data_IF_143293722911
#
_entry.id   IF_143293722911
#
_cell.length_a   1.000
_cell.length_b   1.000
_cell.length_c   1.000
_cell.angle_alpha   90.00
_cell.angle_beta   90.00
_cell.angle_gamma   90.00
#
_symmetry.space_group_name_H-M   'P 1'
#
loop_
_entity.id
_entity.type
_entity.pdbx_description
1 polymer ?
#
# COMPACT_ATOMS: atom_id res chain seq x y z
N UNK A 1 13.05 -24.62 9.23
CA UNK A 1 11.57 -24.39 9.33
C UNK A 1 11.36 -23.09 9.75
N UNK A 2 10.75 -22.43 8.36
CA UNK A 2 10.64 -21.25 8.63
C UNK A 2 8.84 -21.38 8.94
N UNK A 3 9.06 -20.62 10.67
CA UNK A 3 7.53 -20.31 11.41
C UNK A 3 6.73 -18.87 10.47
N UNK A 4 7.11 -18.96 9.44
CA UNK A 4 6.12 -17.69 8.21
C UNK A 4 5.01 -18.08 8.58
N UNK A 5 3.81 -17.66 9.41
CA UNK A 5 2.52 -17.35 9.27
C UNK A 5 2.05 -16.65 7.99
N UNK A 6 1.43 -17.17 6.85
CA UNK A 6 0.96 -16.64 5.62
C UNK A 6 -0.29 -16.72 6.15
N UNK A 7 -0.96 -15.80 6.19
CA UNK A 7 -1.89 -15.75 6.30
C UNK A 7 -2.83 -16.30 4.98
N UNK A 8 -3.97 -17.22 5.38
CA UNK A 8 -4.78 -17.93 4.01
C UNK A 8 -6.17 -16.96 3.76
N UNK A 9 -5.43 -16.12 2.14
CA UNK A 9 -6.33 -15.60 2.12
C UNK A 9 -7.03 -16.39 0.85
N UNK A 10 -8.22 -15.68 0.80
CA UNK A 10 -9.10 -16.59 -0.13
C UNK A 10 -8.72 -15.91 -1.84
N UNK A 11 -8.37 -15.06 -2.10
CA UNK A 11 -7.66 -14.51 -2.91
C UNK A 11 -6.27 -14.02 -3.02
N UNK A 12 -5.48 -13.81 -3.85
CA UNK A 12 -4.25 -13.14 -3.37
C UNK A 12 -4.52 -11.26 -3.37
N UNK A 13 -3.62 -11.09 -2.66
CA UNK A 13 -4.06 -9.51 -1.71
C UNK A 13 -3.57 -8.65 -3.36
N UNK A 14 -3.77 -7.27 -3.21
CA UNK A 14 -2.99 -6.71 -4.14
C UNK A 14 -1.87 -5.88 -2.85
N UNK A 15 -1.02 -5.21 -3.39
CA UNK A 15 0.15 -4.91 -2.38
C UNK A 15 0.14 -3.64 -2.81
N UNK A 16 0.14 -3.01 -2.35
CA UNK A 16 0.72 -1.33 -1.51
C UNK A 16 1.73 -1.70 -1.23
N UNK A 17 3.04 -1.21 -1.57
CA UNK A 17 4.34 -0.25 -1.20
C UNK A 17 3.97 1.05 -0.63
N UNK A 18 4.75 1.16 0.55
CA UNK A 18 4.71 2.30 1.37
C UNK A 18 5.85 2.69 1.50
N UNK A 19 6.33 4.13 1.46
CA UNK A 19 7.77 4.65 1.76
C UNK A 19 7.40 5.93 2.52
N UNK A 20 8.33 5.91 3.14
CA UNK A 20 8.06 7.59 3.87
C UNK A 20 9.16 8.67 3.01
N UNK A 21 8.74 9.74 2.25
CA UNK A 21 9.08 10.65 1.56
C UNK A 21 9.77 11.57 2.34
N UNK A 22 10.70 11.88 3.27
CA UNK A 22 11.69 13.00 4.17
C UNK A 22 11.62 13.98 3.73
N UNK A 23 11.63 14.58 2.07
CA UNK A 23 11.88 15.80 1.51
C UNK A 23 10.29 16.63 1.40
N UNK A 24 8.87 15.55 0.83
CA UNK A 24 8.05 15.94 1.55
C UNK A 24 7.81 15.98 2.75
N UNK A 25 7.78 15.04 3.66
CA UNK A 25 7.46 14.88 4.92
C UNK A 25 6.04 14.27 4.59
N UNK A 26 5.82 13.42 4.34
CA UNK A 26 4.56 12.51 3.36
C UNK A 26 4.97 10.73 3.14
N UNK A 27 3.97 10.07 3.76
CA UNK A 27 4.04 9.08 3.75
C UNK A 27 3.24 8.61 2.17
N UNK A 28 3.75 7.39 1.59
CA UNK A 28 3.45 6.97 -0.08
C UNK A 28 2.98 6.16 -0.11
N UNK A 29 1.65 5.53 -0.50
CA UNK A 29 1.47 3.97 -1.25
C UNK A 29 1.30 4.49 -3.03
N UNK A 30 2.01 2.87 -3.22
CA UNK A 30 2.01 2.61 -4.38
C UNK A 30 1.40 1.25 -4.66
N UNK A 31 0.06 1.04 -5.18
CA UNK A 31 -0.34 -0.38 -5.59
C UNK A 31 -0.46 -0.42 -7.33
N UNK A 32 0.45 -0.95 -8.26
CA UNK A 32 1.09 -0.86 -9.59
C UNK A 32 -0.23 -1.62 -10.04
N UNK A 33 -0.70 -2.77 -9.47
CA UNK A 33 -1.75 -3.87 -9.82
C UNK A 33 -3.24 -3.34 -10.37
N UNK A 34 -3.38 -2.10 -9.10
CA UNK A 34 -4.46 -0.99 -8.94
C UNK A 34 -4.66 0.01 -9.61
N UNK A 35 -3.25 0.81 -9.90
CA UNK A 35 -3.20 1.66 -10.56
C UNK A 35 -3.22 2.79 -9.54
N UNK A 36 -2.90 2.79 -8.55
CA UNK A 36 -3.74 3.70 -7.10
C UNK A 36 -2.08 3.94 -6.56
N UNK A 37 -2.67 5.72 -6.57
CA UNK A 37 -1.33 6.09 -5.60
C UNK A 37 -1.76 7.18 -4.59
N UNK A 38 -0.75 7.29 -3.89
CA UNK A 38 -1.85 8.88 -3.13
C UNK A 38 -0.73 8.75 -2.29
N UNK A 39 -0.46 10.03 -1.04
CA UNK A 39 -0.14 10.10 0.11
C UNK A 39 -0.79 11.10 1.60
N UNK A 40 0.27 10.95 2.48
CA UNK A 40 -0.56 11.73 3.67
C UNK A 40 0.63 12.05 4.76
N UNK A 41 0.59 12.62 5.34
CA UNK A 41 0.98 12.97 6.80
C UNK A 41 1.91 11.97 7.69
N UNK A 42 0.87 10.78 7.39
CA UNK A 42 0.88 9.70 8.43
C UNK A 42 0.72 8.51 7.96
N UNK A 43 1.23 7.61 8.51
CA UNK A 43 0.87 5.91 8.32
C UNK A 43 -0.63 5.44 7.93
N UNK A 44 -1.40 6.02 9.20
CA UNK A 44 -2.41 5.67 9.66
C UNK A 44 -3.28 6.86 8.44
N UNK A 45 -2.90 7.75 8.12
CA UNK A 45 -3.83 8.60 7.38
C UNK A 45 -3.47 7.98 5.65
N UNK A 46 -2.04 7.39 5.89
CA UNK A 46 -2.48 7.10 4.21
C UNK A 46 -3.05 5.43 3.99
N UNK A 47 -3.34 5.25 5.04
CA UNK A 47 -4.30 3.53 4.76
C UNK A 47 -5.52 3.96 4.63
N UNK A 48 -6.14 4.66 5.64
CA UNK A 48 -7.61 5.22 4.92
C UNK A 48 -7.68 6.11 4.02
N UNK A 49 -6.52 6.63 3.71
CA UNK A 49 -6.86 7.25 2.26
C UNK A 49 -6.66 6.52 0.92
N UNK A 50 -5.60 5.50 0.99
CA UNK A 50 -6.14 4.59 0.21
C UNK A 50 -6.93 3.68 -0.09
N UNK A 51 -7.82 3.01 0.94
CA UNK A 51 -9.31 2.79 1.47
C UNK A 51 -10.13 3.43 0.61
N UNK A 52 -9.99 4.68 1.13
CA UNK A 52 -11.28 5.65 0.33
C UNK A 52 -11.17 5.55 -1.27
N UNK A 53 -9.90 5.67 -2.38
CA UNK A 53 -9.58 5.92 -3.39
C UNK A 53 -9.28 4.48 -4.26
N UNK A 54 -8.79 3.54 -3.65
CA UNK A 54 -8.55 2.29 -4.14
C UNK A 54 -9.99 1.59 -4.67
N UNK A 55 -11.22 1.83 -4.70
CA UNK A 55 -12.39 1.56 -5.17
C UNK A 55 -12.46 1.64 -6.98
N UNK A 56 -12.70 3.37 -6.73
CA UNK A 56 -12.87 3.97 -7.44
C UNK A 56 -11.89 3.73 -8.70
N UNK A 57 -10.34 3.45 -8.26
CA UNK A 57 -9.42 3.95 -8.85
C UNK A 57 -9.66 2.16 -9.80
N UNK A 58 -9.72 1.52 -8.80
CA UNK A 58 -9.94 -0.03 -9.35
C UNK A 58 -10.98 -0.14 -10.31
N UNK A 59 -12.57 0.08 -10.59
CA UNK A 59 -13.10 0.49 -11.42
C UNK A 59 -12.73 1.28 -12.74
N UNK A 60 -12.25 2.61 -12.58
CA UNK A 60 -11.56 3.19 -13.79
C UNK A 60 -10.44 2.25 -14.41
N UNK A 61 -9.78 1.43 -14.24
CA UNK A 61 -9.16 0.75 -14.56
C UNK A 61 -10.01 -0.92 -15.26
N UNK A 62 -11.10 -1.27 -14.58
CA UNK A 62 -11.76 -2.22 -14.50
C UNK A 62 -11.20 -4.09 -14.12
N UNK A 63 -10.55 -2.99 -13.37
CA UNK A 63 -10.05 -4.25 -12.05
C UNK A 63 -10.95 -4.74 -10.53
N UNK A 64 -11.20 -5.87 -10.76
CA UNK A 64 -12.42 -6.72 -9.69
C UNK A 64 -12.08 -6.07 -8.67
N UNK A 65 -12.59 -4.65 -7.95
CA UNK A 65 -12.32 -4.40 -5.77
C UNK A 65 -13.54 -5.05 -5.38
N UNK A 66 -13.94 -5.40 -4.23
CA UNK A 66 -14.95 -6.03 -3.58
C UNK A 66 -14.83 -6.03 -2.19
N UNK A 67 -15.90 -6.30 -1.30
CA UNK A 67 -15.60 -6.79 0.22
C UNK A 67 -14.71 -7.63 0.55
N UNK A 68 -14.26 -8.63 -0.42
CA UNK A 68 -13.16 -9.09 -0.46
C UNK A 68 -11.69 -9.24 -0.95
N UNK A 69 -11.57 -7.85 -0.97
CA UNK A 69 -10.40 -7.58 -1.48
C UNK A 69 -9.81 -7.00 -0.99
N UNK A 70 -8.13 -7.84 -0.39
CA UNK A 70 -7.21 -7.52 0.21
C UNK A 70 -6.04 -6.43 -0.31
N UNK A 71 -5.91 -6.08 0.75
CA UNK A 71 -4.48 -5.41 0.43
C UNK A 71 -3.56 -5.83 1.95
N UNK A 72 -2.01 -5.69 0.93
CA UNK A 72 -0.98 -6.11 2.04
C UNK A 72 -0.35 -4.53 1.51
N UNK A 73 -0.32 -3.96 2.55
CA UNK A 73 0.69 -2.52 3.15
C UNK A 73 2.36 -3.04 3.19
N UNK A 74 3.25 -2.76 2.40
CA UNK A 74 4.47 -3.08 2.58
C UNK A 74 5.26 -2.19 2.63
N UNK A 75 5.63 -1.83 3.94
CA UNK A 75 6.61 -0.65 4.44
C UNK A 75 7.97 -1.11 4.12
N UNK A 76 8.38 -0.23 3.14
CA UNK A 76 9.73 -0.51 2.25
C UNK A 76 10.40 0.87 3.04
N UNK A 77 12.11 0.45 3.44
CA UNK A 77 12.59 1.54 3.46
C UNK A 77 13.85 0.96 3.39
N UNK A 78 14.55 2.24 2.72
CA UNK A 78 15.84 2.50 2.05
C UNK A 78 17.19 2.73 2.76
N UNK A 79 17.91 1.63 2.73
CA UNK A 79 19.15 1.77 4.03
C UNK A 79 20.32 3.34 4.14
N UNK A 80 20.13 3.61 2.34
CA UNK A 80 20.43 4.75 2.22
C UNK A 80 19.95 6.07 2.34
N UNK A 81 19.05 6.46 2.60
CA UNK A 81 18.07 7.09 3.11
C UNK A 81 18.45 7.45 4.69
N UNK A 82 18.09 6.09 5.13
CA UNK A 82 18.19 5.76 6.65
C UNK A 82 19.68 6.12 7.16
N UNK A 83 20.50 5.87 6.82
CA UNK A 83 21.97 6.30 7.13
C UNK A 83 22.21 7.50 6.83
N UNK A 84 21.39 8.67 6.05
CA UNK A 84 21.86 9.81 5.48
C UNK A 84 21.30 11.09 6.59
N UNK A 85 20.32 10.26 7.49
CA UNK A 85 19.93 11.38 8.90
C UNK A 85 20.40 11.06 9.71
#
# INVERSE_FOLDING_TARGET
MNNVIRPEFARAPFIAEVTFDPECSMWVAVCEEIHAITEAPSYEALIARFWEIAPEIAELNGIAFDERSQIEFRHVEDASLRMAM
#
